data_IF_365336657880
#
_entry.id   IF_365336657880
#
_cell.length_a   1.000
_cell.length_b   1.000
_cell.length_c   1.000
_cell.angle_alpha   90.00
_cell.angle_beta   90.00
_cell.angle_gamma   90.00
#
_symmetry.space_group_name_H-M   'P 1'
#
loop_
_entity.id
_entity.type
_entity.pdbx_description
1 polymer ?
#
# COMPACT_ATOMS: atom_id res chain seq x y z
N UNK A 1 -7.62 13.19 -6.79
CA UNK A 1 -9.23 12.19 -7.10
C UNK A 1 -8.01 10.90 -7.26
N UNK A 2 -6.89 10.94 -8.33
CA UNK A 2 -6.01 9.86 -8.66
C UNK A 2 -5.78 9.08 -7.79
N UNK A 3 -5.29 9.69 -6.73
CA UNK A 3 -4.45 8.89 -5.12
C UNK A 3 -5.88 8.31 -4.63
N UNK A 4 -7.32 8.73 -4.95
CA UNK A 4 -8.17 7.90 -4.03
C UNK A 4 -8.70 6.72 -5.15
N UNK A 5 -8.75 6.88 -6.26
CA UNK A 5 -8.82 5.45 -7.43
C UNK A 5 -7.86 4.59 -6.70
N UNK A 6 -6.69 4.68 -6.89
CA UNK A 6 -5.25 3.78 -6.88
C UNK A 6 -5.84 2.94 -5.33
N UNK A 7 -5.91 3.47 -4.66
CA UNK A 7 -6.14 2.72 -3.28
C UNK A 7 -7.36 2.08 -3.06
N UNK A 8 -9.29 2.34 -4.27
CA UNK A 8 -9.58 1.76 -4.40
C UNK A 8 -9.42 0.01 -5.12
N UNK A 9 -8.53 -0.06 -6.51
CA UNK A 9 -8.28 -0.69 -7.37
C UNK A 9 -7.21 -1.98 -6.28
N UNK A 10 -6.46 -0.98 -5.52
CA UNK A 10 -5.23 -2.14 -4.30
C UNK A 10 -6.12 -2.79 -4.08
N UNK A 11 -7.62 -2.48 -2.93
CA UNK A 11 -8.07 -2.82 -2.00
C UNK A 11 -9.15 -4.29 -2.94
N UNK A 12 -9.56 -3.84 -3.95
CA UNK A 12 -10.34 -4.60 -4.76
C UNK A 12 -9.37 -5.54 -5.38
N UNK A 13 -7.96 -5.59 -5.59
CA UNK A 13 -7.23 -6.63 -5.88
C UNK A 13 -7.13 -7.68 -4.76
N UNK A 14 -6.94 -7.30 -3.96
CA UNK A 14 -6.69 -7.72 -2.34
C UNK A 14 -8.37 -8.47 -2.15
N UNK A 15 -9.18 -7.74 -2.41
CA UNK A 15 -10.31 -8.58 -1.65
C UNK A 15 -10.59 -9.81 -2.93
N UNK A 16 -10.27 -9.62 -4.25
CA UNK A 16 -10.56 -10.84 -5.66
C UNK A 16 -9.92 -12.05 -5.07
N UNK A 17 -8.10 -11.52 -4.39
CA UNK A 17 -7.67 -12.54 -3.99
C UNK A 17 -7.80 -13.53 -2.95
N UNK A 18 -8.69 -12.66 -1.71
CA UNK A 18 -9.25 -13.62 -0.71
C UNK A 18 -10.70 -13.99 -1.24
N UNK A 19 -11.34 -14.00 -2.20
CA UNK A 19 -12.43 -14.22 -2.74
C UNK A 19 -11.92 -15.65 -3.74
N UNK A 20 -10.91 -15.84 -4.43
CA UNK A 20 -10.46 -16.91 -4.79
C UNK A 20 -9.76 -17.74 -4.08
N UNK A 21 -9.55 -17.42 -2.70
CA UNK A 21 -8.68 -18.18 -2.02
C UNK A 21 -7.51 -18.65 -2.34
N UNK A 22 -6.91 -17.74 -3.36
CA UNK A 22 -5.18 -17.81 -4.17
C UNK A 22 -4.67 -17.25 -3.51
N UNK A 23 -4.79 -16.40 -2.08
CA UNK A 23 -3.69 -16.13 -0.93
C UNK A 23 -2.99 -16.93 -0.14
N UNK A 24 -1.84 -17.08 -0.91
CA UNK A 24 -0.87 -18.06 -0.30
C UNK A 24 -0.04 -16.76 0.69
N UNK A 25 -0.28 -16.96 2.02
CA UNK A 25 0.42 -16.12 2.81
C UNK A 25 1.77 -17.24 3.19
N UNK A 26 2.31 -17.97 2.47
CA UNK A 26 3.54 -18.35 2.52
C UNK A 26 4.62 -17.53 1.67
N UNK A 27 4.27 -16.64 0.83
CA UNK A 27 4.87 -15.96 -0.20
C UNK A 27 5.92 -14.96 0.33
N UNK A 28 7.16 -14.36 0.19
CA UNK A 28 7.47 -13.12 0.63
C UNK A 28 6.73 -11.99 0.09
N UNK A 29 5.63 -11.89 -0.71
CA UNK A 29 5.60 -10.66 -1.56
C UNK A 29 4.77 -10.59 -1.10
N UNK A 30 3.86 -11.33 -0.70
CA UNK A 30 2.32 -11.43 0.62
C UNK A 30 2.25 -10.32 1.45
N UNK A 31 3.56 -10.84 2.33
CA UNK A 31 3.46 -9.95 3.75
C UNK A 31 4.30 -8.85 3.47
N UNK A 32 5.07 -8.25 2.31
CA UNK A 32 5.56 -7.26 1.77
C UNK A 32 4.64 -6.23 1.18
N UNK A 33 3.34 -6.60 0.55
CA UNK A 33 1.88 -6.16 -0.03
C UNK A 33 1.31 -5.54 1.39
N UNK A 34 1.21 -7.01 1.98
CA UNK A 34 0.26 -6.51 3.55
C UNK A 34 0.79 -5.32 3.79
N UNK A 35 2.11 -4.91 4.25
CA UNK A 35 2.41 -3.78 5.16
C UNK A 35 2.83 -2.73 4.25
N UNK A 36 2.70 -2.37 2.63
CA UNK A 36 2.33 -1.48 1.91
C UNK A 36 0.62 -1.19 1.75
N UNK A 37 0.13 -2.28 2.34
CA UNK A 37 -1.35 -1.80 2.45
C UNK A 37 -1.35 -1.13 3.41
N UNK A 38 -1.12 -1.12 4.67
CA UNK A 38 -1.32 -0.50 5.58
C UNK A 38 -0.79 0.90 5.65
N UNK A 39 0.65 1.22 4.90
CA UNK A 39 0.96 2.67 4.74
C UNK A 39 0.05 3.17 3.75
N UNK A 40 -0.79 2.45 2.15
CA UNK A 40 -1.82 3.22 1.78
C UNK A 40 -2.70 3.13 2.69
N UNK A 41 -3.34 2.86 3.95
CA UNK A 41 -4.39 3.26 4.54
C UNK A 41 -3.97 4.35 5.00
N UNK A 42 -2.99 4.45 5.77
CA UNK A 42 -2.89 5.80 6.68
C UNK A 42 -2.09 7.01 5.83
N UNK A 43 -1.66 6.72 4.42
CA UNK A 43 -1.52 8.08 3.40
C UNK A 43 -3.15 9.18 3.41
N UNK A 44 -3.98 8.50 3.12
CA UNK A 44 -5.28 9.14 2.94
C UNK A 44 -5.72 9.98 4.55
N UNK A 45 -5.56 8.99 5.57
CA UNK A 45 -5.98 9.64 6.95
C UNK A 45 -4.95 10.63 7.56
N UNK A 46 -3.44 10.58 7.05
CA UNK A 46 -2.83 11.51 7.73
C UNK A 46 -2.43 12.72 6.38
N UNK A 47 -3.52 12.66 5.18
CA UNK A 47 -3.73 13.75 3.93
C UNK A 47 -4.97 14.12 5.09
N UNK A 48 -6.01 13.52 5.65
CA UNK A 48 -7.16 14.26 5.99
C UNK A 48 -7.01 14.87 7.22
N UNK A 49 -6.37 14.31 8.41
CA UNK A 49 -5.80 15.49 9.21
C UNK A 49 -4.96 16.58 9.31
N UNK A 50 -4.19 16.41 8.29
CA UNK A 50 -3.53 17.61 7.76
C UNK A 50 -4.76 18.51 7.21
N UNK A 51 -5.99 18.50 6.54
CA UNK A 51 -6.47 19.51 6.00
C UNK A 51 -7.06 20.01 7.17
N UNK A 52 -7.22 19.60 8.47
CA UNK A 52 -8.40 19.76 9.50
C UNK A 52 -7.66 20.04 10.84
N UNK A 53 -6.16 19.88 10.41
CA UNK A 53 -5.28 20.69 11.71
C UNK A 53 -4.84 22.23 12.07
N UNK A 54 -4.79 22.58 12.77
CA UNK A 54 -4.37 24.02 13.18
C UNK A 54 -2.43 24.28 12.53
N UNK A 55 -2.26 25.42 12.55
CA UNK A 55 -0.71 25.39 11.71
C UNK A 55 0.15 24.92 12.15
N UNK A 56 0.15 24.69 13.65
CA UNK A 56 1.29 24.31 14.36
C UNK A 56 1.71 23.26 13.97
N UNK A 57 0.55 21.91 14.11
CA UNK A 57 0.51 21.00 13.01
C UNK A 57 0.95 20.31 12.00
N UNK A 58 0.77 21.24 11.28
CA UNK A 58 0.59 20.83 9.57
C UNK A 58 2.16 20.68 9.06
N UNK A 59 3.05 21.20 9.34
CA UNK A 59 4.77 20.65 9.26
C UNK A 59 4.89 19.39 9.62
N UNK A 60 4.28 19.06 10.42
CA UNK A 60 4.56 17.49 11.36
C UNK A 60 3.45 16.42 10.48
N UNK A 61 2.68 16.97 10.12
CA UNK A 61 1.51 16.24 9.51
C UNK A 61 2.20 15.73 8.18
N UNK A 62 2.46 17.02 7.25
CA UNK A 62 3.18 16.77 5.95
C UNK A 62 4.51 16.06 6.14
N UNK A 63 5.01 16.00 6.85
CA UNK A 63 6.34 14.86 7.12
C UNK A 63 5.75 13.55 7.03
N UNK A 64 5.05 13.30 8.06
CA UNK A 64 4.41 12.11 7.82
C UNK A 64 3.52 11.68 7.05
N UNK A 65 3.06 12.15 6.49
CA UNK A 65 2.15 12.13 5.02
C UNK A 65 3.19 11.36 3.81
N UNK A 66 4.04 12.37 3.78
CA UNK A 66 4.98 12.07 2.75
C UNK A 66 6.10 10.37 3.38
N UNK A 67 5.93 10.62 4.18
CA UNK A 67 7.24 9.28 4.69
C UNK A 67 5.78 8.18 4.21
N UNK A 68 5.30 8.13 4.78
CA UNK A 68 4.02 7.10 4.62
C UNK A 68 4.01 6.43 2.83
N UNK A 69 3.17 7.83 2.33
CA UNK A 69 3.22 7.82 1.05
C UNK A 69 4.87 7.25 0.22
N UNK A 70 5.78 7.69 0.41
CA UNK A 70 7.56 6.59 0.35
C UNK A 70 7.58 5.61 0.88
N UNK A 71 6.84 5.17 1.60
CA UNK A 71 6.97 3.68 2.40
C UNK A 71 6.50 2.66 1.24
N UNK A 72 4.99 3.58 0.98
CA UNK A 72 4.35 2.47 0.66
C UNK A 72 4.30 2.44 -0.87
N UNK A 73 5.14 3.39 -1.78
CA UNK A 73 5.48 3.71 -2.82
C UNK A 73 6.64 2.13 -3.35
N UNK A 74 7.49 2.36 -2.35
CA UNK A 74 8.58 1.72 -2.44
C UNK A 74 7.86 0.37 -1.69
N UNK A 75 7.62 -0.30 -1.15
CA UNK A 75 7.42 -1.68 -0.57
C UNK A 75 6.30 -2.16 -1.62
N UNK A 76 5.49 -1.08 -2.20
CA UNK A 76 4.38 -1.36 -3.05
C UNK A 76 5.40 -2.21 -4.73
N UNK A 77 6.12 -1.44 -5.02
CA UNK A 77 6.88 -1.56 -6.46
C UNK A 77 8.11 -3.31 -5.39
N UNK A 78 8.59 -3.07 -4.54
CA UNK A 78 8.90 -4.49 -3.82
C UNK A 78 8.25 -5.94 -4.03
N UNK A 79 6.90 -5.43 -3.31
CA UNK A 79 6.08 -6.40 -3.53
C UNK A 79 5.25 -6.87 -4.90
N UNK A 80 5.49 -6.20 -6.34
CA UNK A 80 5.45 -6.14 -7.35
C UNK A 80 6.24 -6.87 -7.78
N UNK A 81 7.57 -6.69 -7.55
CA UNK A 81 9.38 -7.69 -7.91
C UNK A 81 9.11 -8.57 -7.80
N UNK A 82 8.97 -9.18 -6.37
CA UNK A 82 8.16 -10.26 -5.58
C UNK A 82 7.54 -11.20 -6.18
N UNK A 83 6.39 -10.74 -6.89
CA UNK A 83 5.29 -11.27 -7.15
C UNK A 83 5.69 -11.82 -8.47
N UNK A 84 6.04 -11.26 -9.78
CA UNK A 84 7.05 -11.60 -10.25
C UNK A 84 7.26 -12.29 -10.55
N UNK A 85 8.73 -12.21 -10.04
CA UNK A 85 9.55 -13.39 -9.54
C UNK A 85 9.52 -15.06 -9.27
N UNK A 86 8.22 -14.74 -8.16
CA UNK A 86 7.88 -15.68 -7.39
C UNK A 86 6.78 -16.61 -8.64
N UNK A 87 6.08 -15.66 -9.63
CA UNK A 87 5.20 -15.88 -10.69
C UNK A 87 6.01 -16.87 -12.13
N UNK A 88 7.60 -16.16 -11.66
CA UNK A 88 8.09 -16.78 -13.35
C UNK A 88 8.75 -18.06 -12.99
N UNK A 89 9.22 -18.48 -10.98
CA UNK A 89 9.78 -19.57 -11.15
C UNK A 89 8.68 -20.67 -10.78
N UNK A 90 6.95 -20.51 -10.67
CA UNK A 90 6.77 -21.18 -10.57
C UNK A 90 6.43 -21.74 -12.05
N UNK A 91 6.53 -21.16 -13.22
CA UNK A 91 6.46 -22.05 -14.58
C UNK A 91 6.98 -22.93 -14.83
N UNK A 92 8.47 -22.63 -14.22
CA UNK A 92 9.91 -23.63 -14.80
C UNK A 92 9.16 -24.71 -14.08
#
# INVERSE_FOLDING_TARGET
>A
MVGGIGVVLVLLGAAELLATRALRPTLPHFWVALLADVFLILTPITGLLYVKAVPAKKAALRKSHRFDAIVFFGLGALAVILGIIGFQSMRR
#
